data_IF_970662386304
#
_entry.id   IF_970662386304
#
_cell.length_a   1.000
_cell.length_b   1.000
_cell.length_c   1.000
_cell.angle_alpha   90.00
_cell.angle_beta   90.00
_cell.angle_gamma   90.00
#
_symmetry.space_group_name_H-M   'P 1'
#
loop_
_entity.id
_entity.type
_entity.pdbx_description
1 polymer ?
#
# COMPACT_ATOMS: atom_id res chain seq x y z
N UNK A 1 -9.11 -17.49 -32.03
CA UNK A 1 -10.29 -18.60 -32.05
C UNK A 1 -11.57 -18.48 -31.01
N UNK A 2 -12.48 -17.94 -31.95
CA UNK A 2 -14.18 -17.49 -31.51
C UNK A 2 -14.30 -17.80 -29.57
N UNK A 3 -13.91 -19.18 -29.46
CA UNK A 3 -14.21 -19.39 -28.13
C UNK A 3 -13.83 -18.65 -26.81
N UNK A 4 -12.50 -17.69 -26.95
CA UNK A 4 -11.91 -16.31 -26.59
C UNK A 4 -12.86 -15.40 -26.08
N UNK A 5 -13.42 -14.88 -27.56
CA UNK A 5 -14.41 -13.87 -27.88
C UNK A 5 -15.69 -14.06 -26.81
N UNK A 6 -16.32 -15.34 -26.90
CA UNK A 6 -17.60 -15.73 -26.27
C UNK A 6 -17.20 -15.68 -24.87
N UNK A 7 -16.21 -16.07 -24.12
CA UNK A 7 -15.62 -16.41 -23.03
C UNK A 7 -15.51 -14.47 -22.40
N UNK A 8 -14.60 -14.16 -23.25
CA UNK A 8 -14.62 -12.53 -22.74
C UNK A 8 -15.60 -11.35 -22.85
N UNK A 9 -16.54 -11.92 -24.02
CA UNK A 9 -18.12 -11.21 -23.89
C UNK A 9 -19.08 -11.29 -22.76
N UNK A 10 -19.13 -12.96 -22.12
CA UNK A 10 -19.64 -13.53 -21.33
C UNK A 10 -19.35 -12.92 -19.86
N UNK A 11 -17.83 -12.71 -19.88
CA UNK A 11 -17.08 -11.64 -18.76
C UNK A 11 -18.25 -11.01 -18.32
N UNK A 12 -17.64 -9.92 -19.07
CA UNK A 12 -17.90 -8.49 -19.07
C UNK A 12 -19.51 -8.08 -18.60
N UNK A 13 -19.85 -8.91 -19.62
CA UNK A 13 -21.96 -9.19 -19.39
C UNK A 13 -22.03 -9.01 -17.74
N UNK A 14 -20.88 -10.08 -17.63
CA UNK A 14 -21.37 -10.79 -15.79
C UNK A 14 -20.55 -10.05 -14.92
N UNK A 15 -20.32 -8.65 -15.13
CA UNK A 15 -19.80 -7.93 -14.82
C UNK A 15 -18.28 -8.06 -13.48
N UNK A 16 -17.56 -8.73 -14.36
CA UNK A 16 -15.94 -9.22 -14.22
C UNK A 16 -16.33 -10.66 -13.02
N UNK A 17 -17.72 -10.97 -12.91
CA UNK A 17 -17.44 -12.64 -11.79
C UNK A 17 -16.40 -13.73 -12.35
N UNK A 18 -16.53 -14.39 -11.58
CA UNK A 18 -15.33 -15.58 -10.98
C UNK A 18 -15.36 -16.59 -12.82
N UNK A 19 -15.04 -17.62 -12.34
CA UNK A 19 -14.63 -18.89 -13.78
C UNK A 19 -15.98 -19.27 -13.42
N UNK A 20 -16.95 -19.83 -12.36
CA UNK A 20 -17.68 -20.79 -12.52
C UNK A 20 -19.19 -19.56 -13.24
N UNK A 21 -19.40 -18.90 -12.72
CA UNK A 21 -20.09 -18.48 -13.35
C UNK A 21 -19.95 -17.83 -14.43
N UNK A 22 -18.62 -17.38 -14.83
CA UNK A 22 -19.13 -17.02 -16.27
C UNK A 22 -18.66 -18.05 -17.43
N UNK A 23 -18.33 -19.38 -16.71
CA UNK A 23 -18.76 -20.86 -17.51
C UNK A 23 -19.81 -20.89 -17.27
N UNK A 24 -20.87 -20.81 -16.28
CA UNK A 24 -22.16 -21.02 -16.01
C UNK A 24 -23.42 -19.99 -17.60
N UNK A 25 -22.82 -18.86 -17.33
CA UNK A 25 -23.24 -17.99 -18.62
C UNK A 25 -22.77 -18.55 -19.84
N UNK A 26 -21.90 -19.21 -20.05
CA UNK A 26 -21.51 -19.24 -21.68
C UNK A 26 -21.97 -20.81 -21.78
N UNK A 27 -22.33 -21.76 -21.11
CA UNK A 27 -22.65 -23.06 -21.23
C UNK A 27 -24.49 -22.33 -21.31
N UNK A 28 -25.13 -21.70 -21.28
CA UNK A 28 -26.31 -21.17 -21.73
C UNK A 28 -26.69 -21.28 -23.34
N UNK A 29 -25.30 -21.11 -24.27
CA UNK A 29 -25.52 -21.12 -25.54
C UNK A 29 -24.33 -22.36 -26.49
N UNK A 30 -23.54 -22.47 -25.57
CA UNK A 30 -22.07 -23.16 -26.04
C UNK A 30 -21.65 -24.08 -25.37
N UNK A 31 -21.37 -25.16 -26.01
CA UNK A 31 -20.45 -26.33 -25.01
C UNK A 31 -19.18 -26.54 -25.76
N UNK A 32 -18.26 -26.12 -24.51
CA UNK A 32 -17.17 -25.95 -24.83
C UNK A 32 -16.06 -27.03 -24.09
N UNK A 33 -15.51 -27.71 -24.82
CA UNK A 33 -14.79 -28.72 -24.45
C UNK A 33 -13.65 -28.32 -23.32
N UNK A 34 -13.50 -29.34 -21.80
CA UNK A 34 -12.67 -28.71 -21.11
C UNK A 34 -13.28 -26.79 -20.69
N UNK A 35 -14.44 -26.87 -20.69
CA UNK A 35 -15.11 -25.24 -20.58
C UNK A 35 -14.23 -24.84 -19.48
N UNK A 36 -14.15 -25.46 -18.29
CA UNK A 36 -13.76 -24.79 -17.13
C UNK A 36 -12.11 -24.52 -17.23
N UNK A 37 -11.52 -25.10 -17.58
CA UNK A 37 -9.99 -24.80 -18.03
C UNK A 37 -9.74 -23.64 -18.72
N UNK A 38 -10.71 -23.71 -19.82
CA UNK A 38 -10.51 -22.87 -21.07
C UNK A 38 -10.87 -21.52 -20.89
N UNK A 39 -11.97 -21.42 -19.69
CA UNK A 39 -12.83 -20.03 -19.17
C UNK A 39 -11.62 -19.38 -18.34
N UNK A 40 -10.98 -20.54 -17.14
CA UNK A 40 -10.07 -20.30 -16.66
C UNK A 40 -8.75 -19.39 -16.94
N UNK A 41 -8.06 -20.04 -17.96
CA UNK A 41 -6.60 -20.03 -18.92
C UNK A 41 -7.33 -18.65 -19.82
N UNK A 42 -8.38 -18.51 -20.11
CA UNK A 42 -8.71 -16.81 -21.38
C UNK A 42 -8.79 -15.89 -19.90
N UNK A 43 -9.65 -16.10 -19.01
CA UNK A 43 -9.64 -14.98 -17.71
C UNK A 43 -8.41 -14.91 -17.43
N UNK A 44 -7.72 -15.49 -16.92
CA UNK A 44 -6.22 -14.94 -16.55
C UNK A 44 -5.15 -14.58 -17.42
N UNK A 45 -5.07 -14.88 -19.11
CA UNK A 45 -4.49 -14.59 -19.57
C UNK A 45 -4.75 -13.23 -20.52
N UNK A 46 -6.10 -13.01 -20.45
CA UNK A 46 -6.21 -11.74 -21.18
C UNK A 46 -7.25 -10.36 -20.64
N UNK A 47 -7.52 -10.62 -19.16
CA UNK A 47 -7.95 -9.79 -18.19
C UNK A 47 -7.09 -9.38 -17.37
N UNK A 48 -6.51 -8.59 -17.62
CA UNK A 48 -5.14 -7.50 -16.58
C UNK A 48 -6.08 -7.01 -15.35
N UNK A 49 -6.99 -6.51 -15.40
CA UNK A 49 -7.89 -5.77 -14.29
C UNK A 49 -8.39 -6.71 -13.07
N UNK A 50 -9.11 -7.68 -13.79
CA UNK A 50 -9.38 -8.68 -12.69
C UNK A 50 -8.65 -9.45 -12.12
N UNK A 51 -6.82 -9.73 -12.72
CA UNK A 51 -6.33 -10.47 -12.28
C UNK A 51 -4.96 -9.95 -11.36
N UNK A 52 -5.43 -7.88 -11.85
CA UNK A 52 -4.94 -7.24 -10.57
C UNK A 52 -5.71 -6.64 -9.63
N UNK A 53 -7.00 -7.25 -9.47
CA UNK A 53 -7.77 -6.68 -8.25
C UNK A 53 -7.99 -8.12 -7.61
N UNK A 54 -7.77 -9.51 -8.45
CA UNK A 54 -7.78 -10.74 -7.33
C UNK A 54 -6.41 -11.02 -7.00
N UNK A 55 -5.19 -10.42 -7.14
CA UNK A 55 -4.08 -11.01 -6.96
C UNK A 55 -4.18 -10.73 -5.66
N UNK A 56 -3.64 -12.01 -4.95
CA UNK A 56 -3.50 -11.92 -3.45
C UNK A 56 -1.89 -11.41 -3.13
N UNK A 57 -2.13 -10.77 -2.35
CA UNK A 57 -0.37 -10.00 -1.38
C UNK A 57 0.31 -11.17 -1.64
N UNK A 58 1.60 -10.48 -1.68
CA UNK A 58 3.24 -11.42 -1.53
C UNK A 58 3.05 -11.93 -0.18
N UNK A 59 3.64 -13.18 0.16
CA UNK A 59 4.10 -13.44 1.70
C UNK A 59 5.18 -12.49 2.32
N UNK A 60 4.30 -11.93 2.96
CA UNK A 60 5.83 -11.08 3.56
C UNK A 60 6.95 -12.64 4.48
N UNK A 61 7.63 -11.97 3.33
CA UNK A 61 9.22 -12.25 4.83
C UNK A 61 9.13 -12.18 5.80
N UNK A 62 10.08 -13.31 6.37
CA UNK A 62 10.08 -12.92 8.03
C UNK A 62 10.15 -11.25 8.21
N UNK A 63 9.85 -10.85 9.37
CA UNK A 63 10.27 -9.51 9.35
C UNK A 63 11.46 -9.72 10.38
N UNK A 64 12.57 -8.72 9.78
CA UNK A 64 13.81 -8.08 10.38
C UNK A 64 13.74 -8.70 12.02
N UNK A 65 14.88 -8.77 12.44
CA UNK A 65 14.99 -8.73 14.02
C UNK A 65 15.19 -6.78 14.30
N UNK A 66 14.46 -6.64 15.18
CA UNK A 66 15.32 -4.67 15.42
C UNK A 66 15.84 -4.38 16.07
N UNK A 67 16.33 -3.21 15.54
CA UNK A 67 17.52 -2.93 15.90
C UNK A 67 17.84 -2.72 17.22
N UNK A 68 19.09 -3.43 17.60
CA UNK A 68 19.62 -3.47 19.11
C UNK A 68 19.38 -2.21 19.61
N UNK A 69 19.27 -0.81 19.07
CA UNK A 69 18.77 0.48 19.77
C UNK A 69 17.37 0.63 20.11
N UNK A 70 16.77 -0.28 19.61
CA UNK A 70 15.40 -0.49 20.24
C UNK A 70 15.01 -1.83 20.88
N UNK A 71 15.79 -2.66 21.06
CA UNK A 71 15.57 -4.14 21.49
C UNK A 71 16.52 -3.80 23.28
N UNK A 72 17.57 -3.07 23.42
CA UNK A 72 18.08 -3.12 24.84
C UNK A 72 17.85 -1.88 25.24
N UNK A 73 17.76 -1.81 26.85
CA UNK A 73 17.83 -0.52 27.65
C UNK A 73 19.27 -0.03 27.52
N UNK A 74 19.51 1.41 27.30
CA UNK A 74 20.57 2.34 27.26
C UNK A 74 20.53 3.51 27.78
N UNK A 75 21.58 4.06 28.42
CA UNK A 75 21.33 5.59 28.70
C UNK A 75 20.51 5.93 28.15
N UNK A 76 20.35 7.14 28.95
CA UNK A 76 19.24 8.15 29.19
C UNK A 76 19.74 9.14 27.63
N UNK A 77 18.58 9.50 27.01
CA UNK A 77 19.50 10.30 25.88
C UNK A 77 20.17 9.30 24.60
N UNK A 78 21.10 7.93 25.17
CA UNK A 78 21.73 7.73 24.07
C UNK A 78 21.21 7.30 22.69
N UNK A 79 20.05 6.81 22.72
CA UNK A 79 19.74 6.37 21.33
C UNK A 79 18.23 7.64 21.01
N UNK A 80 17.95 8.34 20.45
CA UNK A 80 16.95 9.22 20.15
C UNK A 80 16.51 8.92 18.79
N UNK A 81 15.47 8.49 18.65
CA UNK A 81 14.40 8.55 17.80
C UNK A 81 14.23 10.38 17.10
N UNK A 82 14.26 10.74 15.82
CA UNK A 82 13.69 11.89 15.22
C UNK A 82 12.18 11.41 14.39
N UNK A 83 11.29 12.85 14.62
CA UNK A 83 10.54 12.22 13.75
C UNK A 83 9.71 13.23 13.22
N UNK A 84 9.09 14.30 11.97
CA UNK A 84 8.53 15.33 11.61
C UNK A 84 7.18 14.91 11.47
N UNK A 85 6.35 16.07 12.00
CA UNK A 85 5.04 16.15 12.14
C UNK A 85 4.56 17.10 11.19
N UNK A 86 3.79 17.13 10.44
CA UNK A 86 3.49 18.57 9.83
C UNK A 86 3.02 17.84 8.36
N UNK A 87 2.95 19.00 7.50
CA UNK A 87 2.90 20.42 7.71
C UNK A 87 1.70 20.87 8.60
N UNK A 88 1.61 21.57 9.36
CA UNK A 88 0.42 22.28 10.25
C UNK A 88 0.44 23.97 9.75
N UNK A 89 -0.24 23.98 9.29
CA UNK A 89 -1.16 25.23 8.85
C UNK A 89 -1.32 26.11 9.68
N UNK A 90 -0.19 27.27 9.41
CA UNK A 90 -0.45 28.25 10.77
C UNK A 90 -0.94 29.61 10.01
N UNK A 91 -1.78 30.81 10.49
CA UNK A 91 -1.53 31.86 10.23
C UNK A 91 -0.42 33.06 10.73
N UNK A 92 0.54 33.47 10.50
CA UNK A 92 1.83 34.43 10.19
C UNK A 92 0.67 35.69 9.71
N UNK A 93 1.82 36.93 10.05
CA UNK A 93 1.17 38.03 9.89
C UNK A 93 1.15 38.61 8.40
N UNK A 94 2.34 37.90 7.47
CA UNK A 94 2.23 37.33 6.16
C UNK A 94 1.07 36.92 5.55
N UNK A 95 0.55 36.17 6.57
CA UNK A 95 -0.77 35.07 5.85
C UNK A 95 -0.40 33.74 5.85
N UNK A 96 -1.10 32.60 5.76
CA UNK A 96 -1.07 31.79 5.82
C UNK A 96 0.62 30.58 5.32
N UNK A 97 1.53 30.14 6.69
CA UNK A 97 2.45 29.43 6.54
C UNK A 97 2.18 27.99 6.85
N UNK A 98 3.40 27.34 6.38
CA UNK A 98 3.63 25.68 6.63
C UNK A 98 4.75 25.68 7.47
N UNK A 99 4.45 24.51 8.90
CA UNK A 99 5.54 24.59 9.62
C UNK A 99 5.45 23.17 10.22
N UNK A 100 6.81 22.86 10.81
CA UNK A 100 6.48 21.09 10.83
C UNK A 100 7.09 21.29 12.29
N UNK A 101 7.06 19.85 13.12
CA UNK A 101 7.30 20.11 13.83
C UNK A 101 8.27 18.46 14.45
N UNK A 102 9.83 19.24 14.60
CA UNK A 102 10.41 17.76 15.32
C UNK A 102 10.42 17.24 16.53
N UNK A 103 10.13 16.12 16.40
CA UNK A 103 9.90 15.07 17.68
C UNK A 103 11.06 14.14 18.06
N UNK A 104 11.72 14.27 18.71
CA UNK A 104 12.99 13.71 19.63
C UNK A 104 12.11 13.25 20.39
N UNK A 105 12.33 11.66 20.28
CA UNK A 105 12.07 10.66 21.75
C UNK A 105 13.17 9.65 21.74
N UNK A 106 13.56 10.06 23.49
CA UNK A 106 14.76 8.98 24.27
C UNK A 106 14.08 7.62 23.75
N UNK A 107 14.61 6.43 23.19
CA UNK A 107 14.29 5.42 23.14
C UNK A 107 14.56 4.53 24.94
N UNK A 108 15.48 4.96 25.65
CA UNK A 108 15.22 4.44 26.80
C UNK A 108 14.12 4.65 27.58
N UNK A 109 13.67 6.17 28.06
CA UNK A 109 12.53 6.52 28.65
C UNK A 109 11.79 6.72 28.34
N UNK A 110 11.11 6.80 26.69
CA UNK A 110 10.12 7.92 26.29
C UNK A 110 9.70 9.03 26.27
N UNK A 111 10.78 9.95 26.80
CA UNK A 111 10.80 11.34 26.91
C UNK A 111 10.79 11.85 25.75
N UNK A 112 10.02 13.07 25.31
CA UNK A 112 9.69 13.40 23.61
C UNK A 112 10.16 15.09 24.46
N UNK A 113 10.96 15.53 22.93
CA UNK A 113 11.16 16.86 23.02
C UNK A 113 10.68 17.04 21.99
N UNK A 114 10.27 18.91 21.76
CA UNK A 114 9.47 18.87 20.34
C UNK A 114 10.21 20.63 20.15
N UNK A 115 10.59 20.40 18.57
CA UNK A 115 10.73 21.60 18.10
C UNK A 115 10.29 22.26 16.90
N UNK A 116 9.48 22.92 16.51
CA UNK A 116 9.44 23.87 15.71
C UNK A 116 10.27 23.97 14.65
N UNK A 117 10.26 23.82 13.03
CA UNK A 117 10.41 23.96 12.12
C UNK A 117 9.57 24.46 10.98
N UNK A 118 10.35 25.62 10.26
CA UNK A 118 10.35 25.83 9.15
C UNK A 118 10.02 24.75 7.23
N UNK A 119 10.76 24.15 7.61
CA UNK A 119 10.90 23.44 6.57
C UNK A 119 11.72 22.21 6.76
N UNK A 120 11.51 20.89 5.60
CA UNK A 120 12.72 19.76 6.37
C UNK A 120 14.00 19.96 5.80
N UNK A 121 14.31 21.38 5.71
CA UNK A 121 15.89 21.24 4.76
C UNK A 121 17.14 21.05 5.61
N UNK A 122 17.70 20.36 5.68
CA UNK A 122 19.71 20.40 6.38
C UNK A 122 19.32 21.31 7.62
N UNK A 123 19.73 22.51 7.08
CA UNK A 123 20.30 24.00 7.25
C UNK A 123 19.02 24.20 8.55
N UNK A 124 17.93 23.73 8.08
CA UNK A 124 16.92 24.14 9.02
C UNK A 124 16.60 22.99 10.30
N UNK A 125 17.36 21.78 10.19
CA UNK A 125 17.39 20.93 11.13
C UNK A 125 18.73 21.81 11.95
N UNK A 126 19.76 22.12 11.16
CA UNK A 126 21.16 22.64 12.79
C UNK A 126 19.98 23.06 13.07
N UNK A 127 19.21 24.21 12.99
CA UNK A 127 18.84 25.15 14.08
C UNK A 127 17.52 24.63 15.09
N UNK A 128 17.66 23.51 15.03
CA UNK A 128 16.94 22.73 15.79
C UNK A 128 17.65 22.50 16.40
#
# INVERSE_FOLDING_TARGET
ALTRLIVLARHKESRHAGVSQTLANVRKRYGIPSGRASVKRILRRHYMACRRWNVKPFKLPAFPPLPKERRWATRVFQNISLYYVGPITLRDLTGPCERWVALFSCLATRAIHLEVTKNLSAEQFLHV
#
